data_IF_577124634931
#
_entry.id   IF_577124634931
#
_cell.length_a   1.000
_cell.length_b   1.000
_cell.length_c   1.000
_cell.angle_alpha   90.00
_cell.angle_beta   90.00
_cell.angle_gamma   90.00
#
_symmetry.space_group_name_H-M   'P 1'
#
loop_
_entity.id
_entity.type
_entity.pdbx_description
1 polymer ?
#
# COMPACT_ATOMS: atom_id res chain seq x y z
N UNK A 1 -11.33 0.33 -0.77
CA UNK A 1 -10.98 0.70 -2.05
C UNK A 1 -10.87 0.72 -3.34
N UNK A 2 -11.60 0.05 -3.78
CA UNK A 2 -11.71 -0.18 -5.27
C UNK A 2 -13.09 1.69 -5.51
N UNK A 3 -13.64 1.56 -4.44
CA UNK A 3 -14.40 3.13 -4.67
C UNK A 3 -13.78 3.93 -4.56
N UNK A 4 -12.54 4.02 -3.99
CA UNK A 4 -11.62 5.58 -4.35
C UNK A 4 -10.94 5.77 -5.15
N UNK A 5 -10.71 4.28 -6.36
CA UNK A 5 -9.58 4.30 -7.19
C UNK A 5 -10.89 5.16 -8.50
N UNK A 6 -12.00 4.61 -8.15
CA UNK A 6 -12.76 5.83 -9.49
C UNK A 6 -13.32 7.29 -9.08
N UNK A 7 -13.15 7.59 -7.84
CA UNK A 7 -13.16 8.65 -7.03
C UNK A 7 -11.91 9.73 -7.01
N UNK A 8 -10.51 8.69 -7.25
CA UNK A 8 -9.72 9.97 -7.67
C UNK A 8 -9.72 10.30 -9.12
N UNK A 9 -9.04 11.75 -9.28
CA UNK A 9 -9.24 12.54 -10.29
C UNK A 9 -8.16 12.50 -10.96
N UNK A 10 -8.19 11.27 -12.03
CA UNK A 10 -6.94 11.32 -12.69
C UNK A 10 -6.27 11.87 -13.80
N UNK A 11 -7.10 13.06 -14.43
CA UNK A 11 -6.64 13.63 -15.34
C UNK A 11 -5.75 15.03 -14.67
N UNK A 12 -6.11 15.25 -13.46
CA UNK A 12 -5.28 16.48 -12.69
C UNK A 12 -3.90 15.88 -12.16
N UNK A 13 -3.94 14.40 -11.60
CA UNK A 13 -2.72 13.69 -11.63
C UNK A 13 -1.84 13.54 -13.45
N UNK A 14 -2.67 13.03 -14.57
CA UNK A 14 -2.14 13.57 -15.17
C UNK A 14 -1.08 14.37 -15.78
N UNK A 15 -2.17 15.68 -16.09
CA UNK A 15 -1.42 16.85 -16.00
C UNK A 15 -0.38 17.04 -15.06
N UNK A 16 -0.26 16.95 -13.96
CA UNK A 16 0.69 17.05 -12.72
C UNK A 16 1.34 16.63 -13.08
N UNK A 17 1.96 15.46 -12.80
CA UNK A 17 3.37 14.36 -13.40
C UNK A 17 3.35 14.14 -14.77
N UNK A 18 2.64 14.40 -15.83
CA UNK A 18 2.78 14.87 -16.56
C UNK A 18 4.19 15.84 -17.39
N UNK A 19 3.95 16.53 -16.65
CA UNK A 19 5.27 17.66 -16.82
C UNK A 19 6.89 16.52 -16.34
N UNK A 20 6.87 15.76 -15.60
CA UNK A 20 8.01 14.72 -15.09
C UNK A 20 8.31 14.01 -16.55
N UNK A 21 7.32 14.02 -17.41
CA UNK A 21 7.66 12.71 -18.43
C UNK A 21 7.73 13.91 -19.90
N UNK A 22 8.51 12.91 -20.49
CA UNK A 22 8.79 13.87 -22.06
C UNK A 22 8.21 12.99 -23.40
N UNK A 23 7.46 13.25 -24.20
CA UNK A 23 6.78 12.19 -24.87
C UNK A 23 7.61 11.80 -26.35
N UNK A 24 8.65 13.15 -26.63
CA UNK A 24 9.55 12.55 -27.78
C UNK A 24 11.24 11.76 -28.02
N UNK A 25 11.26 11.68 -26.59
CA UNK A 25 12.75 11.01 -26.53
C UNK A 25 12.73 10.02 -25.50
N UNK A 26 12.63 8.59 -26.29
CA UNK A 26 13.24 7.77 -24.82
C UNK A 26 11.89 6.30 -24.61
N UNK A 27 12.53 5.42 -24.23
CA UNK A 27 11.06 4.37 -23.78
C UNK A 27 9.82 4.84 -23.36
N UNK A 28 8.91 4.67 -23.68
CA UNK A 28 7.80 5.20 -23.25
C UNK A 28 7.21 4.89 -21.73
N UNK A 29 6.97 6.38 -20.88
CA UNK A 29 7.15 5.99 -19.63
C UNK A 29 5.80 5.19 -18.90
N UNK A 30 6.12 4.13 -18.00
CA UNK A 30 5.20 3.36 -17.77
C UNK A 30 3.75 4.63 -16.96
N UNK A 31 2.18 3.69 -17.61
CA UNK A 31 1.21 4.91 -16.74
C UNK A 31 1.33 5.40 -15.94
N UNK A 32 1.03 6.91 -15.93
CA UNK A 32 1.29 7.53 -14.40
C UNK A 32 0.13 6.70 -13.69
N UNK A 33 -0.75 6.42 -13.79
CA UNK A 33 -2.18 5.97 -12.98
C UNK A 33 -1.37 4.41 -12.46
N UNK A 34 -0.93 3.55 -12.80
CA UNK A 34 -0.18 2.48 -12.32
C UNK A 34 0.97 2.72 -11.32
N UNK A 35 1.86 3.74 -11.80
CA UNK A 35 2.49 4.16 -10.87
C UNK A 35 2.34 4.75 -9.28
N UNK A 36 1.20 5.64 -9.36
CA UNK A 36 0.63 6.37 -8.47
C UNK A 36 -0.24 5.04 -7.50
N UNK A 37 -0.98 3.92 -8.21
CA UNK A 37 -1.24 3.31 -7.71
C UNK A 37 -0.51 2.16 -6.58
N UNK A 38 0.47 1.50 -7.75
CA UNK A 38 1.26 0.60 -6.89
C UNK A 38 1.58 1.01 -5.29
N UNK A 39 2.26 2.73 -5.62
CA UNK A 39 2.96 3.49 -4.42
C UNK A 39 1.97 3.53 -3.35
N UNK A 40 0.32 3.99 -3.79
CA UNK A 40 -0.57 3.55 -2.13
C UNK A 40 -1.09 2.36 -2.14
N UNK A 41 -0.94 1.03 -2.55
CA UNK A 41 -1.18 -0.26 -2.27
C UNK A 41 -0.14 -0.68 -1.78
N UNK A 42 1.32 -0.92 -2.26
CA UNK A 42 2.21 -1.94 -1.78
C UNK A 42 1.82 -3.46 -1.87
N UNK A 43 0.31 -3.89 -2.33
CA UNK A 43 -0.03 -5.21 -1.76
C UNK A 43 -0.58 -5.54 -3.45
N UNK A 44 -0.52 -6.88 -3.22
CA UNK A 44 -0.88 -7.91 -4.83
C UNK A 44 -2.30 -7.45 -4.99
N UNK A 45 -3.23 -6.45 -4.72
CA UNK A 45 -4.27 -6.71 -5.45
C UNK A 45 -4.23 -5.14 -6.52
N UNK A 46 -3.71 -4.79 -6.87
CA UNK A 46 -3.31 -3.51 -7.55
C UNK A 46 -3.75 -4.10 -9.01
N UNK A 47 -3.54 -5.07 -9.48
CA UNK A 47 -4.43 -5.44 -10.90
C UNK A 47 -6.46 -5.03 -10.78
N UNK A 48 -6.76 -5.26 -9.84
CA UNK A 48 -8.35 -5.51 -9.59
C UNK A 48 -8.37 -4.09 -9.95
N UNK A 49 -7.50 -3.04 -9.06
CA UNK A 49 -7.58 -1.19 -8.85
C UNK A 49 -7.21 -0.78 -10.16
N UNK A 50 -5.92 -1.64 -11.16
CA UNK A 50 -6.11 -1.19 -12.46
C UNK A 50 -7.03 -1.43 -13.52
N UNK A 51 -8.19 -2.10 -13.16
CA UNK A 51 -9.52 -2.62 -13.95
C UNK A 51 -8.80 -3.62 -15.18
N UNK A 52 -8.16 -4.46 -14.22
CA UNK A 52 -8.01 -5.71 -15.66
C UNK A 52 -8.94 -6.71 -15.04
N UNK A 53 -9.39 -7.41 -16.38
CA UNK A 53 -10.58 -8.11 -15.94
C UNK A 53 -10.15 -9.72 -15.60
N UNK A 54 -8.88 -9.75 -15.27
CA UNK A 54 -8.23 -11.62 -15.12
C UNK A 54 -7.06 -10.56 -14.50
N UNK A 55 -6.94 -11.98 -13.36
CA UNK A 55 -5.78 -11.95 -12.64
C UNK A 55 -4.52 -12.32 -12.95
N UNK A 56 -3.31 -11.50 -13.30
CA UNK A 56 -2.47 -12.06 -14.06
C UNK A 56 -1.31 -12.46 -12.86
N UNK A 57 -0.43 -13.40 -13.06
CA UNK A 57 0.49 -13.64 -12.10
C UNK A 57 1.92 -12.90 -12.38
N UNK A 58 2.30 -12.00 -13.54
CA UNK A 58 3.28 -11.50 -13.94
C UNK A 58 3.19 -10.37 -13.10
N UNK A 59 4.56 -9.45 -13.07
CA UNK A 59 4.65 -8.18 -12.30
C UNK A 59 4.27 -7.18 -13.60
N UNK A 60 3.48 -5.86 -13.15
CA UNK A 60 3.41 -5.15 -14.04
C UNK A 60 4.30 -4.45 -14.44
N UNK A 61 5.68 -4.10 -13.72
CA UNK A 61 6.38 -3.36 -13.69
C UNK A 61 7.86 -3.66 -12.93
N UNK A 62 9.02 -3.95 -13.18
CA UNK A 62 10.15 -4.33 -12.60
C UNK A 62 10.38 -3.26 -11.65
N UNK A 63 10.12 -3.52 -10.47
CA UNK A 63 10.16 -3.12 -8.81
C UNK A 63 11.55 -1.37 -9.07
N UNK A 64 12.64 -2.03 -9.92
CA UNK A 64 13.83 -1.32 -10.05
C UNK A 64 13.17 0.11 -10.56
N UNK A 65 11.86 0.25 -11.22
CA UNK A 65 11.26 1.76 -12.22
C UNK A 65 10.34 2.46 -11.18
N UNK A 66 10.08 1.64 -10.22
CA UNK A 66 9.25 2.43 -9.10
C UNK A 66 10.45 3.35 -8.04
N UNK A 67 11.88 2.67 -7.99
CA UNK A 67 12.59 3.45 -7.34
C UNK A 67 12.75 4.75 -7.89
N UNK A 68 13.35 4.51 -9.36
CA UNK A 68 13.32 5.56 -10.58
C UNK A 68 12.19 6.59 -10.29
N UNK A 69 10.98 6.00 -10.05
CA UNK A 69 9.87 6.83 -9.84
C UNK A 69 9.70 7.89 -9.03
N UNK A 70 10.16 7.14 -7.67
CA UNK A 70 10.23 7.98 -6.83
C UNK A 70 11.34 8.78 -6.56
N UNK A 71 12.75 8.42 -7.37
CA UNK A 71 13.41 9.46 -7.08
C UNK A 71 13.04 10.58 -8.08
N UNK A 72 11.98 10.81 -8.73
CA UNK A 72 11.76 11.54 -10.06
C UNK A 72 10.87 12.48 -9.59
N UNK A 73 9.70 11.96 -8.71
CA UNK A 73 8.92 12.93 -8.16
C UNK A 73 9.17 13.77 -7.21
N UNK A 74 10.16 13.41 -6.48
CA UNK A 74 10.89 13.79 -5.32
C UNK A 74 10.00 14.25 -4.58
N UNK A 75 10.34 15.03 -3.36
CA UNK A 75 9.70 15.33 -2.15
C UNK A 75 8.35 15.84 -2.54
N UNK A 76 8.15 16.77 -3.21
CA UNK A 76 6.98 17.61 -4.11
C UNK A 76 6.38 16.64 -4.66
N UNK A 77 6.62 15.95 -5.39
CA UNK A 77 5.39 14.90 -6.31
C UNK A 77 5.22 14.45 -5.12
N UNK A 78 5.76 13.53 -3.50
CA UNK A 78 4.95 12.93 -3.09
C UNK A 78 4.08 13.97 -2.11
N UNK A 79 4.12 15.06 -1.86
CA UNK A 79 3.39 16.17 -0.97
C UNK A 79 2.15 16.13 -1.97
N UNK A 80 1.79 16.55 -3.29
CA UNK A 80 1.13 16.62 -4.57
C UNK A 80 0.10 15.27 -4.10
N UNK A 81 0.33 14.30 -3.95
CA UNK A 81 0.05 12.57 -3.80
C UNK A 81 -0.93 13.09 -2.44
N UNK A 82 0.04 13.33 -1.83
CA UNK A 82 -1.02 13.57 0.19
C UNK A 82 -1.91 13.88 -0.18
N UNK A 83 -1.58 15.95 -0.50
CA UNK A 83 -2.60 16.51 -1.05
C UNK A 83 -3.93 16.54 -2.05
N UNK A 84 -3.89 15.52 -2.99
CA UNK A 84 -4.70 14.63 -3.65
C UNK A 84 -5.65 14.21 -3.08
N UNK A 85 -5.35 13.05 -1.80
CA UNK A 85 -6.15 12.33 -0.81
C UNK A 85 -6.52 12.71 -0.01
N UNK A 86 -5.76 14.17 0.45
CA UNK A 86 -6.91 14.68 1.58
C UNK A 86 -7.77 15.36 1.11
N UNK A 87 -7.71 16.09 -0.47
CA UNK A 87 -8.93 16.52 -1.21
C UNK A 87 -9.91 16.12 -1.24
N UNK A 88 -9.46 14.34 -1.76
CA UNK A 88 -10.59 13.56 -1.87
C UNK A 88 -11.43 12.65 -1.01
N UNK A 89 -10.64 13.00 0.03
CA UNK A 89 -11.35 12.37 1.54
C UNK A 89 -11.99 14.31 2.26
N UNK A 90 -11.91 14.99 1.69
CA UNK A 90 -12.48 16.19 2.47
C UNK A 90 -14.07 15.58 1.12
N UNK A 91 -13.95 15.75 0.15
CA UNK A 91 -15.30 15.80 -1.09
C UNK A 91 -15.89 15.06 -0.83
N UNK A 92 -15.30 13.14 -0.30
CA UNK A 92 -16.00 12.18 0.28
C UNK A 92 -16.87 11.97 1.80
N UNK A 93 -16.86 13.64 2.19
CA UNK A 93 -17.05 13.77 3.73
C UNK A 93 -16.28 12.43 4.59
N UNK A 94 -14.88 12.11 4.35
CA UNK A 94 -14.63 11.35 5.24
C UNK A 94 -13.30 11.36 6.26
N UNK A 95 -12.72 13.04 5.62
CA UNK A 95 -12.23 14.10 6.72
C UNK A 95 -13.45 14.95 6.89
N UNK A 96 -13.28 15.64 8.35
CA UNK A 96 -14.34 16.74 8.65
C UNK A 96 -13.34 17.62 9.11
N UNK A 97 -13.91 18.97 8.77
CA UNK A 97 -13.07 19.78 9.22
C UNK A 97 -12.29 20.04 10.89
N UNK A 98 -12.97 19.71 11.29
CA UNK A 98 -12.32 19.95 13.16
C UNK A 98 -11.64 18.28 12.94
N UNK A 99 -11.17 17.10 12.06
CA UNK A 99 -9.71 16.75 12.26
C UNK A 99 -8.55 17.01 12.34
N UNK A 100 -8.66 18.49 11.03
CA UNK A 100 -7.35 19.09 10.64
C UNK A 100 -6.69 19.92 11.72
N UNK A 101 -7.00 19.82 12.67
CA UNK A 101 -6.78 20.80 13.94
C UNK A 101 -5.29 20.02 14.76
N UNK A 102 -5.45 18.52 14.75
CA UNK A 102 -4.41 18.35 15.56
C UNK A 102 -4.53 16.95 14.34
N UNK A 103 -2.64 17.03 13.83
CA UNK A 103 -2.40 16.19 13.12
C UNK A 103 -0.88 15.20 13.44
N UNK A 104 -1.30 13.89 14.24
CA UNK A 104 -0.48 13.24 14.74
C UNK A 104 0.27 12.94 13.31
N UNK A 105 1.59 12.80 13.71
CA UNK A 105 2.95 12.31 13.19
C UNK A 105 3.35 11.10 14.19
N UNK A 106 2.96 10.02 13.84
CA UNK A 106 3.89 9.00 14.32
C UNK A 106 5.00 8.84 13.43
N UNK A 107 5.58 9.06 13.97
CA UNK A 107 7.63 9.29 13.77
C UNK A 107 8.32 8.34 14.18
N UNK A 108 7.50 7.08 15.06
CA UNK A 108 8.49 6.22 15.93
C UNK A 108 8.43 4.99 14.55
N UNK A 109 9.43 4.57 13.91
CA UNK A 109 9.56 3.27 13.45
C UNK A 109 8.79 2.56 13.89
N UNK A 110 7.50 1.83 13.52
CA UNK A 110 7.20 0.41 14.05
C UNK A 110 7.97 -0.53 13.06
N UNK A 111 8.39 -1.56 13.90
CA UNK A 111 9.76 -2.63 13.20
C UNK A 111 8.33 -3.15 12.86
N UNK A 112 7.96 -3.36 11.49
CA UNK A 112 7.43 -4.16 10.48
C UNK A 112 7.55 -5.79 11.66
N UNK A 113 6.51 -6.03 12.25
CA UNK A 113 6.68 -7.24 12.59
C UNK A 113 7.48 -8.68 11.92
N UNK A 114 8.54 -8.47 11.22
CA UNK A 114 8.77 -9.28 11.00
C UNK A 114 10.19 -9.77 11.32
N UNK A 115 10.13 -10.55 12.76
CA UNK A 115 11.27 -10.85 13.47
C UNK A 115 11.55 -11.85 12.74
N UNK A 116 12.76 -12.35 12.71
CA UNK A 116 13.46 -13.65 11.94
C UNK A 116 12.85 -14.59 12.81
N UNK A 117 12.95 -15.71 12.62
CA UNK A 117 12.23 -16.61 13.45
C UNK A 117 13.66 -17.20 14.19
N UNK A 118 13.80 -16.86 15.47
CA UNK A 118 13.95 -17.13 16.31
C UNK A 118 13.54 -18.42 17.37
N UNK A 119 14.28 -19.31 17.40
CA UNK A 119 14.26 -21.18 18.18
C UNK A 119 13.62 -20.96 19.55
N UNK A 120 13.30 -19.18 20.36
CA UNK A 120 11.87 -18.98 21.20
C UNK A 120 10.73 -18.98 20.63
N UNK A 121 10.27 -18.81 19.33
CA UNK A 121 9.41 -18.52 18.80
C UNK A 121 8.94 -19.96 18.27
N UNK A 122 9.71 -20.63 17.85
CA UNK A 122 9.38 -22.14 17.25
C UNK A 122 9.19 -22.98 18.78
N UNK A 123 10.12 -23.08 19.54
CA UNK A 123 9.68 -23.66 20.82
C UNK A 123 8.21 -23.10 21.40
N UNK A 124 7.85 -22.43 21.52
CA UNK A 124 6.06 -21.34 21.53
C UNK A 124 5.35 -22.10 20.90
N UNK A 125 5.55 -22.37 19.83
CA UNK A 125 4.51 -23.29 19.00
C UNK A 125 4.71 -24.04 19.05
N UNK A 126 5.73 -25.02 19.21
CA UNK A 126 5.95 -26.06 19.62
C UNK A 126 5.17 -26.73 21.05
N UNK A 127 5.29 -25.82 22.25
CA UNK A 127 4.57 -25.86 22.98
C UNK A 127 3.12 -26.18 23.06
N UNK A 128 2.65 -24.96 22.20
CA UNK A 128 1.18 -24.88 22.01
C UNK A 128 0.80 -25.79 21.47
N UNK A 129 1.47 -26.32 20.55
CA UNK A 129 0.88 -27.69 19.07
C UNK A 129 0.82 -29.12 20.37
N UNK A 130 1.86 -28.85 21.16
CA UNK A 130 1.95 -29.94 21.90
C UNK A 130 1.06 -30.09 23.41
N UNK A 131 0.50 -29.18 24.04
CA UNK A 131 0.01 -28.75 25.29
C UNK A 131 -2.06 -29.02 23.40
N UNK A 132 -2.16 -28.71 23.16
CA UNK A 132 -3.22 -29.24 22.00
C UNK A 132 -3.33 -30.41 21.41
N UNK A 133 -2.36 -31.20 21.32
CA UNK A 133 -2.30 -32.50 21.96
C UNK A 133 -2.70 -33.56 22.59
N UNK A 134 -1.90 -33.19 23.65
CA UNK A 134 -2.53 -33.64 24.89
C UNK A 134 -3.70 -33.47 24.96
N UNK A 135 -4.37 -32.11 25.17
CA UNK A 135 -5.70 -31.99 25.52
C UNK A 135 -6.90 -32.49 24.25
N UNK A 136 -6.60 -33.01 23.20
CA UNK A 136 -7.17 -33.49 22.34
C UNK A 136 -7.33 -35.31 22.84
N UNK A 137 -6.34 -36.28 23.09
CA UNK A 137 -6.02 -37.35 23.83
C UNK A 137 -7.10 -37.73 25.33
N UNK A 138 -6.43 -36.49 26.00
CA UNK A 138 -7.26 -36.51 27.51
C UNK A 138 -8.26 -35.31 27.25
N UNK A 139 -9.36 -35.97 27.16
CA UNK A 139 -11.26 -35.61 26.89
C UNK A 139 -11.66 -34.53 28.35
N UNK A 140 -10.33 -33.92 29.27
CA UNK A 140 -10.67 -33.17 30.47
C UNK A 140 -11.27 -32.00 30.70
N UNK A 141 -12.63 -32.25 30.74
CA UNK A 141 -13.54 -31.13 31.21
C UNK A 141 -12.71 -30.47 32.24
N UNK A 142 -12.44 -28.75 32.02
CA UNK A 142 -11.99 -28.51 33.22
C UNK A 142 -13.25 -28.04 33.79
N UNK A 143 -13.40 -27.97 34.60
CA UNK A 143 -14.35 -27.37 36.13
C UNK A 143 -13.78 -25.96 36.34
#
# INVERSE_FOLDING_TARGET
MYQISKKIDWKKFGKEFGKYYTEKTGRPGLRIRLLVRLHYLKHAYWQYFCGNEYFEHDFPCDPTNLVKWRKRICSDGVKKLLEGTIFLGQREGQIKDPEFRRVNFDTTVQEKGITFPTDAKLYHKMRQVLLCSCFQEEDIQLN
#
